data_IF_164230511787
#
_entry.id   IF_164230511787
#
_cell.length_a   1.000
_cell.length_b   1.000
_cell.length_c   1.000
_cell.angle_alpha   90.00
_cell.angle_beta   90.00
_cell.angle_gamma   90.00
#
_symmetry.space_group_name_H-M   'P 1'
#
loop_
_entity.id
_entity.type
_entity.pdbx_description
1 polymer ?
#
# COMPACT_ATOMS: atom_id res chain seq x y z
N UNK A 1 -1.28 47.99 -29.48
CA UNK A 1 -2.40 47.16 -28.28
C UNK A 1 -2.93 46.38 -28.10
N UNK A 2 -2.81 45.19 -27.98
CA UNK A 2 -2.83 43.72 -28.00
C UNK A 2 -4.50 43.40 -27.42
N UNK A 3 -5.35 42.80 -28.48
CA UNK A 3 -6.59 42.78 -28.26
C UNK A 3 -6.81 41.30 -27.60
N UNK A 4 -7.50 42.65 -26.10
CA UNK A 4 -8.03 41.32 -25.01
C UNK A 4 -9.13 40.05 -26.08
N UNK A 5 -9.40 39.10 -26.26
CA UNK A 5 -10.42 38.47 -26.58
C UNK A 5 -11.52 38.96 -25.29
N UNK A 6 -13.12 38.75 -25.76
CA UNK A 6 -13.94 38.57 -24.89
C UNK A 6 -13.84 37.04 -24.52
N UNK A 7 -13.89 36.78 -23.05
CA UNK A 7 -14.39 35.45 -22.31
C UNK A 7 -15.48 35.19 -22.80
N UNK A 8 -16.28 34.43 -23.85
CA UNK A 8 -17.58 33.88 -24.12
C UNK A 8 -17.94 33.00 -22.97
N UNK A 9 -18.75 32.37 -22.05
CA UNK A 9 -19.34 31.90 -20.85
C UNK A 9 -20.06 30.95 -22.39
N UNK A 10 -19.48 30.35 -23.06
CA UNK A 10 -20.15 28.84 -23.85
C UNK A 10 -19.15 28.20 -23.31
N UNK A 11 -19.52 27.15 -22.37
CA UNK A 11 -18.72 25.61 -22.15
C UNK A 11 -18.14 25.09 -24.18
N UNK A 12 -16.87 24.70 -24.12
CA UNK A 12 -16.98 24.99 -25.30
C UNK A 12 -16.77 23.40 -25.33
N UNK A 13 -17.59 22.45 -25.84
CA UNK A 13 -17.39 21.12 -25.74
C UNK A 13 -16.72 20.72 -27.23
N UNK A 14 -15.82 19.80 -26.85
CA UNK A 14 -14.59 19.13 -27.14
C UNK A 14 -15.31 17.69 -27.23
N UNK A 15 -15.20 17.92 -28.86
CA UNK A 15 -15.21 16.68 -29.73
C UNK A 15 -14.51 15.99 -29.75
N UNK A 16 -13.87 14.46 -28.41
CA UNK A 16 -13.21 13.68 -28.86
C UNK A 16 -13.00 12.72 -30.02
N UNK A 17 -11.99 12.40 -30.94
CA UNK A 17 -12.16 11.19 -31.76
C UNK A 17 -11.32 9.88 -31.08
N UNK A 18 -12.04 9.24 -30.94
CA UNK A 18 -11.72 7.85 -30.13
C UNK A 18 -11.75 6.62 -30.62
N UNK A 19 -11.06 5.67 -30.84
CA UNK A 19 -10.86 4.38 -31.20
C UNK A 19 -12.53 3.63 -30.93
N UNK A 20 -12.72 2.90 -31.27
CA UNK A 20 -13.98 1.81 -30.90
C UNK A 20 -13.99 1.33 -30.00
N UNK A 21 -12.56 0.57 -29.75
CA UNK A 21 -12.63 -0.05 -28.48
C UNK A 21 -12.12 0.89 -27.40
N UNK A 22 -11.21 2.15 -27.36
CA UNK A 22 -11.32 3.11 -26.59
C UNK A 22 -12.68 3.11 -25.76
N UNK A 23 -13.72 3.64 -26.71
CA UNK A 23 -14.78 3.63 -26.35
C UNK A 23 -15.58 2.73 -25.82
N UNK A 24 -15.54 1.56 -25.72
CA UNK A 24 -15.94 0.21 -25.28
C UNK A 24 -15.18 0.14 -23.66
N UNK A 25 -13.81 0.41 -23.56
CA UNK A 25 -13.15 0.36 -22.45
C UNK A 25 -13.62 1.77 -21.60
N UNK A 26 -14.09 2.84 -22.15
CA UNK A 26 -14.64 4.02 -21.08
C UNK A 26 -15.37 3.88 -20.97
N UNK A 27 -16.84 3.53 -21.56
CA UNK A 27 -17.88 2.95 -21.33
C UNK A 27 -18.25 1.85 -20.09
N UNK A 28 -17.40 0.87 -20.47
CA UNK A 28 -17.00 -0.39 -19.13
C UNK A 28 -16.88 0.44 -17.30
N UNK A 29 -15.51 1.24 -17.99
CA UNK A 29 -15.24 1.94 -16.75
C UNK A 29 -16.02 2.54 -15.89
N UNK A 30 -16.35 3.47 -16.63
CA UNK A 30 -17.38 4.50 -16.38
C UNK A 30 -18.96 3.71 -15.77
N UNK A 31 -19.32 3.08 -16.45
CA UNK A 31 -20.39 1.93 -15.79
C UNK A 31 -19.85 0.91 -14.91
N UNK A 32 -19.12 0.97 -14.37
CA UNK A 32 -18.41 0.21 -12.78
C UNK A 32 -18.02 0.75 -12.19
N UNK A 33 -18.07 2.45 -12.19
CA UNK A 33 -17.97 3.72 -11.08
C UNK A 33 -19.35 4.06 -11.04
N UNK A 34 -20.59 3.96 -11.66
CA UNK A 34 -21.92 4.20 -11.74
C UNK A 34 -21.91 5.69 -11.93
N UNK A 35 -20.75 6.00 -13.34
CA UNK A 35 -20.99 7.48 -13.20
C UNK A 35 -20.82 7.27 -14.94
N UNK A 36 -21.39 8.61 -15.45
CA UNK A 36 -21.91 9.06 -16.66
C UNK A 36 -20.26 9.09 -17.17
N UNK A 37 -20.34 8.72 -19.05
CA UNK A 37 -19.33 8.66 -19.34
C UNK A 37 -18.33 10.42 -19.74
N UNK A 38 -19.20 10.92 -19.29
CA UNK A 38 -18.69 12.70 -19.51
C UNK A 38 -18.29 13.10 -18.33
N UNK A 39 -18.78 12.53 -17.26
CA UNK A 39 -18.39 12.75 -16.00
C UNK A 39 -16.95 12.10 -16.09
N UNK A 40 -17.21 10.81 -15.93
CA UNK A 40 -15.37 9.83 -16.10
C UNK A 40 -14.19 10.71 -17.11
N UNK A 41 -15.06 11.35 -17.89
CA UNK A 41 -13.68 11.33 -18.74
C UNK A 41 -13.26 12.87 -18.58
N UNK A 42 -14.23 13.81 -17.71
CA UNK A 42 -13.58 15.19 -17.50
C UNK A 42 -12.75 14.75 -16.15
N UNK A 43 -13.10 13.94 -14.87
CA UNK A 43 -12.42 13.69 -13.98
C UNK A 43 -10.65 13.10 -14.57
N UNK A 44 -10.78 12.02 -15.32
CA UNK A 44 -9.61 11.40 -15.60
C UNK A 44 -8.86 12.60 -16.59
N UNK A 45 -9.46 13.60 -17.47
CA UNK A 45 -8.69 14.94 -17.67
C UNK A 45 -8.07 15.69 -16.85
N UNK A 46 -8.54 16.07 -15.77
CA UNK A 46 -8.72 17.05 -14.60
C UNK A 46 -7.39 16.52 -13.74
N UNK A 47 -7.20 14.66 -13.55
CA UNK A 47 -6.45 14.19 -13.18
C UNK A 47 -5.21 14.09 -13.67
N UNK A 48 -5.04 13.81 -15.30
CA UNK A 48 -4.09 13.99 -15.89
C UNK A 48 -3.54 15.23 -15.91
N UNK A 49 -4.42 16.00 -15.99
CA UNK A 49 -3.85 17.60 -16.44
C UNK A 49 -3.59 18.54 -14.57
N UNK A 50 -4.02 17.79 -13.42
CA UNK A 50 -3.32 18.12 -12.39
C UNK A 50 -1.67 17.18 -12.18
N UNK A 51 -1.84 16.52 -12.78
CA UNK A 51 -0.43 16.01 -12.42
C UNK A 51 -0.85 14.27 -11.78
N UNK A 52 -1.81 14.10 -11.02
CA UNK A 52 -2.03 13.46 -10.01
C UNK A 52 -1.97 11.88 -10.35
N UNK A 53 -2.79 12.09 -11.52
CA UNK A 53 -2.92 10.54 -12.44
C UNK A 53 -1.07 9.86 -12.41
N UNK A 54 -0.10 10.89 -13.04
CA UNK A 54 1.25 10.31 -12.95
C UNK A 54 1.74 10.09 -11.68
N UNK A 55 0.94 10.76 -10.77
CA UNK A 55 1.95 10.96 -9.21
C UNK A 55 1.10 9.37 -8.26
N UNK A 56 -0.51 9.35 -8.97
CA UNK A 56 -0.96 7.86 -8.55
C UNK A 56 -0.03 6.48 -8.92
N UNK A 57 -0.14 6.36 -10.45
CA UNK A 57 0.48 5.14 -11.18
C UNK A 57 1.95 4.93 -10.36
N UNK A 58 3.09 5.81 -9.93
CA UNK A 58 3.85 5.72 -9.41
C UNK A 58 4.33 5.46 -8.26
N UNK A 59 2.84 5.94 -7.22
CA UNK A 59 3.02 5.54 -6.25
C UNK A 59 2.76 4.15 -5.94
N UNK A 60 1.58 3.80 -6.67
CA UNK A 60 1.05 2.44 -6.56
C UNK A 60 1.71 1.12 -7.08
N UNK A 61 2.67 1.68 -8.30
CA UNK A 61 3.88 0.94 -8.83
C UNK A 61 4.53 0.40 -7.55
N UNK A 62 5.46 1.53 -7.07
CA UNK A 62 6.30 1.51 -5.74
C UNK A 62 5.72 0.48 -4.78
N UNK A 63 4.73 0.91 -3.83
CA UNK A 63 3.66 0.14 -3.22
C UNK A 63 3.61 -1.56 -3.74
N UNK A 64 2.91 -1.43 -4.71
CA UNK A 64 3.09 -2.84 -5.58
C UNK A 64 4.40 -3.88 -5.57
N UNK A 65 5.54 -3.41 -5.88
CA UNK A 65 7.12 -3.65 -6.27
C UNK A 65 7.24 -3.99 -4.95
N UNK A 66 6.66 -3.37 -3.73
CA UNK A 66 6.97 -3.75 -2.05
C UNK A 66 6.50 -4.83 -1.58
N UNK A 67 5.02 -5.13 -1.79
CA UNK A 67 4.37 -5.97 -1.32
C UNK A 67 4.10 -7.16 -2.11
N UNK A 68 4.80 -7.15 -3.43
CA UNK A 68 5.30 -8.14 -4.13
C UNK A 68 6.73 -8.58 -3.90
N UNK A 69 7.69 -8.21 -3.37
CA UNK A 69 8.89 -8.59 -3.14
C UNK A 69 9.12 -9.74 -2.78
N UNK A 70 10.02 -10.28 -2.71
CA UNK A 70 10.70 -11.84 -2.54
C UNK A 70 10.87 -11.47 -0.56
N UNK A 71 11.24 -10.24 -0.45
CA UNK A 71 11.76 -10.05 1.09
C UNK A 71 10.48 -9.42 1.53
N UNK A 72 9.15 -9.22 1.36
CA UNK A 72 8.32 -8.70 1.69
C UNK A 72 7.47 -10.16 2.21
N UNK A 73 7.10 -10.93 0.99
CA UNK A 73 6.48 -12.23 0.80
C UNK A 73 7.44 -12.76 2.12
N UNK A 74 8.59 -13.16 1.61
CA UNK A 74 9.33 -13.99 3.11
C UNK A 74 8.94 -13.39 4.18
N UNK A 75 9.09 -12.14 4.63
CA UNK A 75 8.39 -11.60 5.95
C UNK A 75 7.43 -12.00 6.80
N UNK A 76 6.64 -12.19 5.66
CA UNK A 76 4.97 -12.44 5.93
C UNK A 76 5.18 -14.03 6.24
N UNK A 77 5.58 -14.83 5.05
CA UNK A 77 5.54 -16.20 5.45
C UNK A 77 6.38 -16.59 6.72
N UNK A 78 7.65 -15.86 7.38
CA UNK A 78 7.84 -16.06 8.13
C UNK A 78 7.30 -15.70 10.02
N UNK A 79 6.37 -14.46 9.72
CA UNK A 79 5.58 -14.37 10.68
C UNK A 79 4.74 -15.27 10.96
N UNK A 80 3.91 -16.03 9.73
CA UNK A 80 2.80 -16.89 10.17
C UNK A 80 3.77 -18.13 10.62
N UNK A 81 4.87 -18.43 10.03
CA UNK A 81 5.34 -19.44 10.33
C UNK A 81 6.05 -19.59 11.88
N UNK A 82 5.65 -18.30 12.64
CA UNK A 82 5.93 -18.57 14.08
C UNK A 82 4.48 -18.97 14.87
N UNK A 83 3.94 -18.91 14.41
CA UNK A 83 2.55 -19.28 14.67
C UNK A 83 2.99 -20.68 15.38
N UNK A 84 3.70 -21.47 14.58
CA UNK A 84 3.86 -22.87 15.23
C UNK A 84 5.35 -23.13 15.64
N UNK A 85 6.17 -22.36 14.95
CA UNK A 85 7.69 -22.65 15.71
C UNK A 85 8.16 -21.18 16.07
N UNK A 86 8.09 -21.36 17.68
CA UNK A 86 8.45 -19.81 17.97
C UNK A 86 9.75 -19.37 18.52
N UNK A 87 10.49 -20.88 18.44
CA UNK A 87 11.30 -20.78 18.78
C UNK A 87 13.04 -19.65 17.49
N UNK A 88 13.88 -19.20 18.49
CA UNK A 88 14.61 -18.13 17.44
C UNK A 88 15.30 -19.61 16.64
N UNK A 89 15.11 -19.71 15.04
CA UNK A 89 15.72 -20.64 14.31
C UNK A 89 16.79 -19.43 13.45
N UNK A 90 16.56 -18.31 13.44
CA UNK A 90 16.96 -17.54 12.51
C UNK A 90 18.36 -17.19 12.52
N UNK A 91 19.27 -17.23 11.75
CA UNK A 91 20.61 -16.32 11.88
C UNK A 91 20.42 -14.89 11.81
N UNK A 92 21.77 -14.61 12.32
CA UNK A 92 21.75 -13.19 12.33
C UNK A 92 21.44 -12.02 11.03
N UNK A 93 22.07 -12.94 9.67
CA UNK A 93 21.83 -12.04 8.63
C UNK A 93 20.30 -12.40 8.36
N UNK A 94 19.56 -13.29 8.52
CA UNK A 94 18.29 -13.15 8.20
C UNK A 94 17.78 -12.20 9.30
N UNK A 95 17.93 -12.38 10.32
CA UNK A 95 17.16 -11.30 11.31
C UNK A 95 17.75 -10.16 10.61
N UNK A 96 18.48 -9.72 10.19
CA UNK A 96 18.60 -8.21 9.55
C UNK A 96 18.32 -7.87 8.41
N UNK A 97 17.97 -8.96 7.53
CA UNK A 97 17.13 -8.88 6.31
C UNK A 97 15.71 -8.33 7.13
N UNK A 98 15.21 -9.08 7.95
CA UNK A 98 13.72 -9.22 8.29
C UNK A 98 13.66 -7.32 9.28
N UNK A 99 14.38 -7.56 10.12
CA UNK A 99 14.46 -5.57 10.01
C UNK A 99 14.66 -4.42 9.09
N UNK A 100 15.58 -5.11 7.82
CA UNK A 100 15.21 -3.75 6.95
C UNK A 100 14.29 -3.98 6.18
N UNK A 101 13.55 -5.09 5.88
CA UNK A 101 11.93 -4.91 5.19
C UNK A 101 11.28 -4.42 6.31
N UNK A 102 11.20 -4.61 7.91
CA UNK A 102 10.23 -4.19 8.26
C UNK A 102 9.97 -2.92 8.56
N UNK A 103 11.57 -2.05 8.47
CA UNK A 103 11.78 -0.74 8.33
C UNK A 103 10.99 -0.16 7.18
N UNK A 104 10.91 -0.94 5.98
CA UNK A 104 10.48 -0.23 4.90
C UNK A 104 9.10 -0.51 5.06
N UNK A 105 8.54 -1.44 5.32
CA UNK A 105 6.81 -1.25 5.16
C UNK A 105 6.08 -0.21 6.00
N UNK A 106 6.54 0.52 7.22
CA UNK A 106 6.12 2.29 6.94
C UNK A 106 5.87 2.74 5.95
N UNK A 107 6.40 2.82 4.84
CA UNK A 107 6.32 3.41 3.63
C UNK A 107 5.74 3.06 2.58
N UNK A 108 4.62 1.75 2.75
CA UNK A 108 4.39 0.64 1.71
C UNK A 108 2.83 0.14 2.26
N UNK A 109 2.77 0.27 3.56
CA UNK A 109 0.92 -0.09 3.82
C UNK A 109 0.26 1.25 5.39
N UNK A 110 -0.63 0.91 5.17
CA UNK A 110 -1.52 2.06 6.15
C UNK A 110 -1.15 2.30 7.47
N UNK A 111 -0.70 3.42 8.29
CA UNK A 111 0.03 3.47 9.63
C UNK A 111 -0.80 2.30 10.57
N UNK A 112 -2.06 2.00 10.06
CA UNK A 112 -2.26 1.21 11.65
C UNK A 112 -2.19 -0.01 11.16
N UNK A 113 -1.43 -0.56 10.00
CA UNK A 113 -1.06 -1.74 9.48
C UNK A 113 0.56 -1.81 10.11
N UNK A 114 1.42 -0.68 9.54
CA UNK A 114 3.00 -0.59 10.48
C UNK A 114 3.04 -0.50 11.54
N UNK A 115 2.00 -0.28 12.17
CA UNK A 115 2.17 -0.36 14.05
C UNK A 115 2.29 -1.62 14.32
N UNK A 116 1.15 -2.53 13.67
CA UNK A 116 1.66 -4.34 14.10
C UNK A 116 2.71 -4.55 13.38
N UNK A 117 3.43 -4.00 12.52
CA UNK A 117 4.52 -4.68 12.34
C UNK A 117 5.31 -3.99 13.38
N UNK A 118 5.05 -2.85 13.78
CA UNK A 118 6.68 -2.26 14.86
C UNK A 118 6.84 -2.92 16.30
N UNK A 119 5.44 -3.71 16.21
CA UNK A 119 5.35 -4.93 17.36
C UNK A 119 6.32 -6.16 16.92
N UNK A 120 6.13 -6.49 15.66
CA UNK A 120 7.23 -7.49 15.43
C UNK A 120 8.88 -6.91 15.42
N UNK A 121 8.84 -5.59 15.06
CA UNK A 121 9.95 -5.06 14.93
C UNK A 121 10.39 -4.81 16.38
N UNK A 122 9.93 -4.66 17.12
CA UNK A 122 10.25 -4.69 18.30
C UNK A 122 10.83 -5.98 19.18
N UNK A 123 10.04 -7.04 19.03
CA UNK A 123 10.21 -8.17 19.36
C UNK A 123 11.70 -9.15 19.14
N UNK A 124 11.71 -8.72 17.63
CA UNK A 124 13.05 -9.02 16.48
C UNK A 124 14.22 -8.33 16.97
N UNK A 125 14.13 -7.11 17.61
CA UNK A 125 15.50 -6.47 18.19
C UNK A 125 15.54 -7.21 20.04
N UNK A 126 14.54 -6.97 20.64
CA UNK A 126 14.41 -7.73 21.90
C UNK A 126 15.60 -9.02 21.52
N UNK A 127 14.72 -10.21 20.59
CA UNK A 127 15.33 -11.10 20.25
C UNK A 127 17.12 -11.15 19.71
N UNK A 128 17.34 -10.27 19.15
CA UNK A 128 18.35 -9.82 18.85
C UNK A 128 19.60 -9.29 20.15
N UNK A 129 19.28 -8.53 20.91
CA UNK A 129 20.35 -8.11 21.61
C UNK A 129 20.04 -9.02 22.77
N UNK A 130 19.07 -10.00 22.89
CA UNK A 130 18.73 -10.73 23.92
C UNK A 130 20.38 -11.96 23.64
N UNK A 131 21.76 -11.29 24.37
CA UNK A 131 23.12 -12.17 24.66
C UNK A 131 22.89 -13.43 25.41
N UNK A 132 21.73 -14.06 26.25
CA UNK A 132 21.63 -15.03 26.89
C UNK A 132 22.20 -16.39 26.05
N UNK A 133 23.66 -17.15 26.15
CA UNK A 133 23.99 -18.11 25.50
C UNK A 133 23.26 -19.35 26.16
N UNK A 134 22.08 -19.55 26.64
CA UNK A 134 21.52 -20.37 27.72
C UNK A 134 20.21 -20.60 27.99
N UNK A 135 19.63 -19.35 26.99
CA UNK A 135 18.19 -19.38 27.02
C UNK A 135 17.58 -19.87 25.13
N UNK A 136 16.65 -20.63 24.93
CA UNK A 136 16.14 -20.80 24.17
C UNK A 136 15.37 -19.67 23.51
N UNK A 137 15.87 -18.22 22.74
CA UNK A 137 14.88 -16.90 22.44
C UNK A 137 13.58 -17.48 21.93
N UNK A 138 12.69 -16.69 22.36
CA UNK A 138 11.58 -16.82 21.49
C UNK A 138 10.54 -15.88 21.19
N UNK A 139 10.16 -15.65 19.95
CA UNK A 139 9.05 -14.65 19.53
C UNK A 139 7.46 -14.78 20.07
N UNK A 140 7.19 -13.66 21.01
CA UNK A 140 6.23 -13.41 21.53
C UNK A 140 5.24 -12.64 21.23
N UNK A 141 5.66 -11.86 19.71
CA UNK A 141 4.46 -10.94 18.79
C UNK A 141 3.13 -11.51 19.01
N UNK A 142 3.02 -12.82 18.45
CA UNK A 142 1.99 -13.28 18.51
C UNK A 142 1.54 -14.06 19.53
N UNK A 143 1.95 -14.30 20.77
CA UNK A 143 0.90 -14.34 22.03
C UNK A 143 1.45 -13.82 23.69
N UNK A 144 1.63 -12.05 23.38
CA UNK A 144 1.03 -11.81 24.28
C UNK A 144 0.61 -11.84 25.06
N UNK A 145 0.49 -11.78 26.57
CA UNK A 145 -0.57 -11.46 27.60
C UNK A 145 -1.41 -10.46 27.39
N UNK A 146 -1.31 -9.38 26.77
CA UNK A 146 -2.34 -8.41 26.40
C UNK A 146 -3.19 -8.77 24.98
N UNK A 147 -3.89 -8.60 24.72
CA UNK A 147 -4.23 -8.76 23.75
C UNK A 147 -4.25 -7.20 22.38
N UNK A 148 -3.53 -6.32 22.81
CA UNK A 148 -3.01 -5.22 22.24
C UNK A 148 -2.00 -5.34 21.93
N UNK A 149 -0.71 -5.98 22.29
CA UNK A 149 0.49 -6.32 22.03
C UNK A 149 0.50 -7.69 21.17
N UNK A 150 -0.31 -8.09 20.66
CA UNK A 150 -0.59 -9.02 19.79
C UNK A 150 -0.47 -8.82 18.19
N UNK A 151 0.65 -8.86 17.38
CA UNK A 151 0.46 -8.68 15.80
C UNK A 151 -0.90 -9.69 15.34
N UNK A 152 -1.73 -8.18 14.78
CA UNK A 152 -3.08 -8.62 14.40
C UNK A 152 -2.90 -9.82 12.62
N UNK A 153 -3.20 -10.61 12.49
CA UNK A 153 -2.79 -11.14 11.76
C UNK A 153 -3.94 -11.31 10.57
N UNK A 154 -5.50 -10.71 10.94
CA UNK A 154 -6.50 -10.58 10.51
C UNK A 154 -6.64 -9.51 10.01
N UNK A 155 -5.39 -8.35 10.09
CA UNK A 155 -5.51 -6.93 9.44
C UNK A 155 -4.90 -7.56 8.32
N UNK A 156 -3.47 -8.02 8.38
CA UNK A 156 -2.66 -7.83 7.57
C UNK A 156 -3.66 -8.93 6.21
N UNK A 157 -4.32 -9.91 6.93
CA UNK A 157 -4.74 -10.92 5.82
C UNK A 157 -6.36 -10.10 4.93
N UNK A 158 -6.85 -8.79 5.59
CA UNK A 158 -7.85 -8.34 5.11
C UNK A 158 -7.01 -7.02 4.09
N UNK A 159 -5.65 -6.58 4.45
CA UNK A 159 -5.32 -5.87 3.37
C UNK A 159 -4.37 -6.20 2.42
N UNK A 160 -4.16 -7.61 2.66
CA UNK A 160 -3.80 -8.34 1.14
C UNK A 160 -4.72 -8.66 0.27
N UNK A 161 -6.05 -9.00 0.88
CA UNK A 161 -6.87 -10.04 0.53
C UNK A 161 -7.90 -9.12 -0.57
N UNK A 162 -8.02 -7.80 0.18
CA UNK A 162 -9.11 -6.56 0.02
C UNK A 162 -8.35 -5.75 -1.05
N UNK A 163 -8.25 -5.80 -2.42
CA UNK A 163 -7.76 -4.98 -3.95
C UNK A 163 -8.69 -3.49 -3.64
N UNK A 164 -9.37 -3.42 -3.07
CA UNK A 164 -9.89 -2.18 -2.55
C UNK A 164 -8.74 -1.21 -1.58
N UNK A 165 -8.81 -2.12 -0.59
CA UNK A 165 -7.63 -1.13 0.24
C UNK A 165 -6.44 -0.78 0.10
N UNK A 166 -5.93 -1.85 -0.88
CA UNK A 166 -4.52 -1.02 -1.88
C UNK A 166 -4.80 0.43 -2.33
N UNK A 167 -5.89 0.51 -3.20
CA UNK A 167 -6.17 1.70 -4.13
C UNK A 167 -6.89 2.94 -3.02
N UNK A 168 -7.46 2.54 -1.67
CA UNK A 168 -7.67 3.47 -0.71
C UNK A 168 -6.50 3.93 -0.10
N UNK A 169 -5.67 3.18 0.01
CA UNK A 169 -3.86 3.95 0.64
C UNK A 169 -3.67 4.66 -0.45
N UNK A 170 -3.29 3.92 -1.62
CA UNK A 170 -2.32 5.22 -2.39
C UNK A 170 -3.34 6.49 -2.38
N UNK A 171 -4.72 6.72 -2.90
CA UNK A 171 -5.74 7.63 -3.31
C UNK A 171 -4.98 8.79 -1.48
N UNK A 172 -5.57 8.09 -0.33
CA UNK A 172 -5.23 8.67 1.02
C UNK A 172 -4.08 9.85 0.81
N UNK A 173 -3.10 8.81 0.13
CA UNK A 173 -1.56 9.22 0.45
C UNK A 173 -1.11 10.64 -0.41
N UNK A 174 -2.20 10.61 -1.74
CA UNK A 174 -1.47 11.69 -2.41
C UNK A 174 -2.64 12.73 -2.11
N UNK A 175 -3.37 13.04 -1.65
CA UNK A 175 -4.55 14.13 -0.84
C UNK A 175 -3.46 14.67 0.41
N UNK A 176 -2.69 13.82 1.33
CA UNK A 176 -1.82 14.17 2.24
C UNK A 176 -0.05 15.01 1.37
N UNK A 177 -0.27 14.62 0.13
CA UNK A 177 0.83 15.34 -0.30
C UNK A 177 0.33 16.45 -1.14
N UNK A 178 -0.91 16.49 -1.12
CA UNK A 178 -1.29 17.87 -1.81
C UNK A 178 -2.00 19.41 -0.97
#
# INVERSE_FOLDING_TARGET
MSKKYPIKNSDPSVNLRLSKELKETIQAEAAKRNVTVSKYLRELLELIYSGDYCRYEVLNDKVENFLFSKDFIQLVVWIYSKRYKREKTESSEELDRYIATLKKVHFHVPDHLAREFDKVLQDVMKVRYDESKYTTSFFWFLESGLEKEKFNLKLLEQFLLDNRALKEYVLEEINDLS
#
